data_IF_231242556474
#
_entry.id   IF_231242556474
#
_cell.length_a   1.000
_cell.length_b   1.000
_cell.length_c   1.000
_cell.angle_alpha   90.00
_cell.angle_beta   90.00
_cell.angle_gamma   90.00
#
_symmetry.space_group_name_H-M   'P 1'
#
loop_
_entity.id
_entity.type
_entity.pdbx_description
1 polymer ?
#
# COMPACT_ATOMS: atom_id res chain seq x y z
N UNK A 1 5.40 5.44 19.34
CA UNK A 1 6.69 5.92 18.13
C UNK A 1 7.56 6.32 18.67
N UNK A 2 7.40 7.61 19.33
CA UNK A 2 8.40 8.24 20.40
C UNK A 2 9.10 7.58 21.30
N UNK A 3 7.82 7.14 22.12
CA UNK A 3 9.05 5.74 22.99
C UNK A 3 9.63 4.95 22.96
N UNK A 4 9.24 3.69 21.54
CA UNK A 4 9.85 3.09 21.02
C UNK A 4 11.26 3.35 20.64
N UNK A 5 11.25 4.73 19.67
CA UNK A 5 12.44 5.08 19.25
C UNK A 5 13.43 6.26 20.21
N UNK A 6 13.44 6.51 21.52
CA UNK A 6 13.64 7.79 22.56
C UNK A 6 15.47 7.39 22.78
N UNK A 7 15.88 6.04 22.44
CA UNK A 7 16.94 5.25 22.54
C UNK A 7 18.05 5.47 21.37
N UNK A 8 17.13 5.29 20.25
CA UNK A 8 17.79 5.69 18.72
C UNK A 8 18.90 7.00 18.41
N UNK A 9 19.55 7.41 17.75
CA UNK A 9 20.35 8.45 17.23
C UNK A 9 19.41 9.48 16.79
N UNK A 10 18.69 9.29 16.33
CA UNK A 10 17.28 10.78 15.74
C UNK A 10 16.29 10.51 17.53
N UNK A 11 16.04 9.65 17.93
CA UNK A 11 15.47 10.28 19.10
C UNK A 11 16.33 10.69 19.84
N UNK A 12 17.38 10.42 20.44
CA UNK A 12 18.61 11.44 21.37
C UNK A 12 18.34 12.97 20.82
N UNK A 13 18.94 12.99 19.27
CA UNK A 13 18.64 14.09 18.64
C UNK A 13 18.10 15.36 18.61
N UNK A 14 16.46 14.66 18.66
CA UNK A 14 15.46 15.23 18.46
C UNK A 14 14.37 15.07 19.75
N UNK A 15 15.31 14.57 20.99
CA UNK A 15 14.90 14.69 22.53
C UNK A 15 13.28 14.29 22.51
N UNK A 16 13.54 13.01 21.92
CA UNK A 16 11.86 12.10 21.76
C UNK A 16 11.66 11.75 23.15
N UNK A 17 12.22 11.20 23.92
CA UNK A 17 11.91 10.82 25.63
C UNK A 17 11.14 11.78 25.94
N UNK A 18 11.53 13.04 26.12
CA UNK A 18 11.09 14.36 26.22
C UNK A 18 9.71 14.48 25.75
N UNK A 19 9.41 14.69 24.46
CA UNK A 19 8.67 15.00 23.83
C UNK A 19 7.16 13.78 24.58
N UNK A 20 7.41 12.15 24.28
CA UNK A 20 7.01 11.49 24.85
C UNK A 20 6.46 11.21 26.20
N UNK A 21 7.01 12.07 26.86
CA UNK A 21 6.64 12.71 28.16
C UNK A 21 5.58 13.80 28.60
N UNK A 22 5.12 14.41 27.16
CA UNK A 22 4.01 15.46 26.74
C UNK A 22 3.06 15.25 27.48
N UNK A 23 2.08 16.11 28.02
CA UNK A 23 0.58 15.79 27.81
C UNK A 23 0.12 15.58 26.32
N UNK A 24 -0.97 14.78 26.39
CA UNK A 24 -1.54 14.75 24.86
C UNK A 24 -1.97 15.62 23.64
N UNK A 25 -2.35 16.66 24.54
CA UNK A 25 -3.18 18.20 23.55
C UNK A 25 -1.41 18.75 23.14
N UNK A 26 0.34 18.79 23.65
CA UNK A 26 1.38 19.13 23.40
C UNK A 26 2.18 18.27 22.91
N UNK A 27 1.73 17.24 23.40
CA UNK A 27 2.40 15.83 22.32
C UNK A 27 2.70 16.39 20.80
N UNK A 28 1.73 16.10 19.94
CA UNK A 28 1.70 16.43 18.66
C UNK A 28 2.47 18.06 17.94
N UNK A 29 2.15 18.89 18.40
CA UNK A 29 2.69 20.36 18.61
C UNK A 29 4.29 20.57 19.03
N UNK A 30 4.93 19.54 20.25
CA UNK A 30 6.22 19.59 20.23
C UNK A 30 6.69 18.57 19.33
N UNK A 31 6.22 17.23 19.22
CA UNK A 31 6.54 16.48 18.04
C UNK A 31 7.10 17.46 16.93
N UNK A 32 5.94 18.62 16.06
CA UNK A 32 6.12 19.32 15.30
C UNK A 32 7.32 20.21 15.09
N UNK A 33 7.34 20.85 16.41
CA UNK A 33 8.42 21.62 15.86
C UNK A 33 10.12 20.89 16.38
N UNK A 34 9.96 20.14 17.10
CA UNK A 34 11.65 19.07 17.04
C UNK A 34 11.95 18.61 15.76
N UNK A 35 11.16 17.89 15.05
CA UNK A 35 11.51 17.17 13.88
C UNK A 35 10.64 17.79 12.37
N UNK A 36 11.69 17.94 12.08
CA UNK A 36 11.22 18.61 10.37
C UNK A 36 10.43 17.92 9.47
N UNK A 37 9.93 18.23 8.70
CA UNK A 37 8.78 17.62 7.47
C UNK A 37 10.54 17.39 6.21
N UNK A 38 10.70 15.61 6.08
CA UNK A 38 11.78 15.76 5.23
C UNK A 38 11.39 14.64 4.33
N UNK A 39 12.15 14.50 3.04
CA UNK A 39 11.64 13.78 2.16
C UNK A 39 12.86 12.41 2.13
N UNK A 40 12.97 11.43 0.93
CA UNK A 40 13.81 10.53 0.75
C UNK A 40 15.24 10.68 1.11
N UNK A 41 15.81 12.09 0.94
CA UNK A 41 17.44 13.33 0.91
C UNK A 41 17.54 13.28 2.02
N UNK A 42 16.29 13.56 3.06
CA UNK A 42 16.51 13.96 4.42
C UNK A 42 17.11 13.11 5.08
N UNK A 43 16.83 11.79 5.02
CA UNK A 43 17.29 10.43 5.53
C UNK A 43 18.12 9.45 4.52
N UNK A 44 18.57 9.94 3.59
CA UNK A 44 19.66 8.99 2.91
C UNK A 44 20.65 8.26 3.11
N UNK A 45 21.61 9.00 4.19
CA UNK A 45 22.80 9.26 4.94
C UNK A 45 22.45 7.98 5.43
N UNK A 46 21.56 8.49 7.07
CA UNK A 46 20.76 7.47 8.00
C UNK A 46 20.23 5.79 7.58
N UNK A 47 19.22 6.24 6.74
CA UNK A 47 18.83 4.62 5.61
C UNK A 47 20.45 4.32 4.92
N UNK A 48 21.31 4.39 4.27
CA UNK A 48 22.35 3.84 3.94
C UNK A 48 23.24 3.28 5.06
N UNK A 49 23.46 3.62 5.93
CA UNK A 49 24.26 3.12 7.06
C UNK A 49 23.14 2.25 7.66
N UNK A 50 21.80 2.28 7.81
CA UNK A 50 21.12 1.07 8.50
C UNK A 50 21.26 -0.16 7.73
N UNK A 51 21.41 -0.03 6.12
CA UNK A 51 20.97 -1.04 5.16
C UNK A 51 22.36 -1.37 4.94
N UNK A 52 23.46 -0.41 4.80
CA UNK A 52 24.43 -0.57 4.22
C UNK A 52 25.60 -1.43 5.13
N UNK A 53 25.71 -0.53 6.37
CA UNK A 53 26.56 -1.25 7.58
C UNK A 53 25.49 -2.18 8.75
N UNK A 54 24.03 -2.07 8.47
CA UNK A 54 23.66 -2.53 9.11
C UNK A 54 23.45 -1.81 10.73
N UNK A 55 23.82 -0.86 10.61
CA UNK A 55 23.71 0.30 12.23
C UNK A 55 22.47 -0.54 12.89
N UNK A 56 22.97 -0.32 14.40
CA UNK A 56 21.61 -0.12 14.79
C UNK A 56 21.21 0.97 15.67
N UNK A 57 19.89 1.13 15.55
CA UNK A 57 19.36 2.48 16.47
C UNK A 57 19.57 3.61 15.96
N UNK A 58 19.64 3.67 14.66
CA UNK A 58 19.83 5.24 13.95
C UNK A 58 18.51 5.93 13.93
N UNK A 59 17.62 5.71 13.03
CA UNK A 59 15.77 5.74 12.63
C UNK A 59 15.06 4.87 13.67
N UNK A 60 15.19 3.32 13.60
CA UNK A 60 14.59 2.71 14.64
C UNK A 60 15.79 1.48 15.32
N UNK A 61 15.09 0.61 16.69
CA UNK A 61 15.93 0.19 17.49
C UNK A 61 15.79 -0.91 16.51
N UNK A 62 16.82 -1.30 17.02
CA UNK A 62 18.10 -2.70 16.66
C UNK A 62 18.15 -2.28 15.17
N UNK A 63 18.75 -3.15 14.65
CA UNK A 63 19.13 -3.71 13.03
C UNK A 63 18.01 -4.01 12.59
N UNK A 64 17.57 -3.13 11.48
CA UNK A 64 16.42 -3.67 10.59
C UNK A 64 16.76 -4.39 9.45
N UNK A 65 16.17 -5.89 8.97
CA UNK A 65 16.92 -6.39 8.12
C UNK A 65 16.08 -6.51 7.04
N UNK A 66 15.30 -5.79 6.69
CA UNK A 66 14.38 -6.30 5.66
C UNK A 66 14.22 -4.70 4.77
N UNK A 67 14.28 -4.40 3.26
CA UNK A 67 14.11 -3.25 3.15
C UNK A 67 13.69 -3.12 1.43
N UNK A 68 12.46 -2.51 1.32
CA UNK A 68 11.54 -2.73 -0.10
C UNK A 68 12.24 -2.04 -0.88
N UNK A 69 12.69 -2.28 -1.69
CA UNK A 69 13.10 -1.38 -2.74
C UNK A 69 12.10 -0.85 -3.80
N UNK A 70 11.81 0.31 -4.09
CA UNK A 70 11.31 1.40 -4.77
C UNK A 70 12.11 2.14 -5.89
N UNK A 71 11.03 1.96 -6.92
CA UNK A 71 11.66 3.27 -7.76
C UNK A 71 11.32 4.32 -7.94
N UNK A 72 12.40 5.75 -7.51
CA UNK A 72 12.38 6.78 -7.25
C UNK A 72 11.40 7.33 -8.21
N UNK A 73 10.80 8.18 -8.44
CA UNK A 73 10.43 9.21 -9.39
C UNK A 73 11.41 10.21 -9.92
N UNK A 74 12.08 10.38 -9.36
CA UNK A 74 13.69 11.53 -9.97
C UNK A 74 14.92 10.62 -9.99
N UNK A 75 14.54 9.22 -10.90
CA UNK A 75 15.70 8.56 -11.21
C UNK A 75 17.00 8.30 -10.55
N UNK A 76 16.50 7.08 -8.91
CA UNK A 76 17.24 7.01 -8.38
C UNK A 76 16.24 5.74 -7.68
N UNK A 77 16.85 5.00 -7.15
CA UNK A 77 16.27 3.44 -6.37
C UNK A 77 16.14 4.19 -5.13
N UNK A 78 15.00 3.74 -4.36
CA UNK A 78 14.88 4.30 -2.44
C UNK A 78 14.66 2.75 -2.44
N UNK A 79 14.90 2.57 -0.80
CA UNK A 79 15.13 1.56 0.26
C UNK A 79 14.67 1.63 1.61
N UNK A 80 13.41 1.01 1.88
CA UNK A 80 12.61 1.49 2.50
C UNK A 80 12.76 0.72 3.65
N UNK A 81 12.97 0.82 4.87
CA UNK A 81 12.87 -0.07 6.45
C UNK A 81 11.64 -0.33 6.38
N UNK A 82 11.56 -2.28 6.41
CA UNK A 82 10.58 -2.64 6.50
C UNK A 82 10.70 -3.23 8.20
N UNK A 83 10.35 -2.98 9.89
CA UNK A 83 11.13 -3.23 10.82
C UNK A 83 9.87 -4.40 10.70
N UNK A 84 10.11 -5.16 12.48
CA UNK A 84 9.37 -6.25 11.98
C UNK A 84 7.81 -5.54 13.22
N UNK A 85 7.67 -4.32 13.15
CA UNK A 85 6.56 -3.90 13.77
C UNK A 85 5.86 -3.23 12.63
N UNK A 86 6.56 -2.77 11.54
CA UNK A 86 5.79 -2.35 10.04
C UNK A 86 5.61 -3.30 9.48
N UNK A 87 6.35 -4.71 9.64
CA UNK A 87 5.45 -6.27 9.38
C UNK A 87 3.83 -6.69 9.98
N UNK A 88 4.12 -6.00 11.25
CA UNK A 88 2.68 -6.66 12.10
C UNK A 88 1.45 -5.41 11.48
N UNK A 89 1.98 -4.27 10.86
CA UNK A 89 0.89 -3.24 10.65
C UNK A 89 0.77 -3.58 9.48
N UNK A 90 1.85 -3.93 8.27
CA UNK A 90 0.75 -4.51 6.82
C UNK A 90 0.12 -5.77 7.31
N UNK A 91 0.31 -7.03 8.73
CA UNK A 91 -0.40 -7.92 8.67
C UNK A 91 -1.96 -7.46 8.79
N UNK A 92 -1.68 -6.59 10.34
CA UNK A 92 -3.29 -5.82 10.80
C UNK A 92 -4.30 -5.31 9.65
N UNK A 93 -3.36 -4.93 8.35
CA UNK A 93 -3.76 -3.71 7.47
C UNK A 93 -4.66 -4.96 6.44
N UNK A 94 -3.95 -5.93 6.31
CA UNK A 94 -4.09 -7.12 5.32
C UNK A 94 -5.66 -7.70 6.37
N UNK A 95 -5.69 -8.35 7.40
CA UNK A 95 -6.98 -8.45 8.39
C UNK A 95 -7.76 -7.10 8.17
N UNK A 96 -7.83 -6.69 8.50
CA UNK A 96 -9.05 -5.61 8.23
C UNK A 96 -9.46 -5.23 6.56
N UNK A 97 -8.63 -5.63 5.73
CA UNK A 97 -9.52 -6.16 4.42
C UNK A 97 -10.41 -7.09 4.37
N UNK A 98 -10.08 -8.19 4.91
CA UNK A 98 -11.36 -9.40 5.37
C UNK A 98 -12.21 -9.01 5.93
N UNK A 99 -12.26 -7.96 7.11
CA UNK A 99 -12.84 -7.66 8.05
C UNK A 99 -14.26 -6.61 6.94
N UNK A 100 -13.49 -5.78 6.27
CA UNK A 100 -14.05 -4.85 5.27
C UNK A 100 -14.74 -5.30 3.99
N UNK A 101 -14.32 -6.76 3.29
CA UNK A 101 -14.82 -7.41 2.40
C UNK A 101 -16.29 -8.09 3.01
N UNK A 102 -16.36 -8.37 4.43
CA UNK A 102 -17.66 -8.60 4.63
C UNK A 102 -18.56 -8.06 4.66
N UNK A 103 -17.87 -6.41 5.08
CA UNK A 103 -19.36 -5.18 5.10
C UNK A 103 -19.27 -4.96 3.34
N UNK A 104 -19.46 -5.96 2.26
CA UNK A 104 -18.85 -5.89 1.17
C UNK A 104 -20.30 -6.68 0.67
N UNK A 105 -20.45 -7.63 1.74
CA UNK A 105 -21.29 -8.68 1.20
C UNK A 105 -20.50 -10.42 0.97
N UNK A 106 -19.11 -10.11 1.18
CA UNK A 106 -18.20 -11.19 0.57
C UNK A 106 -18.98 -12.34 2.33
N UNK A 107 -18.55 -13.58 1.22
CA UNK A 107 -18.53 -14.79 2.51
C UNK A 107 -17.33 -15.25 2.78
N UNK A 108 -16.70 -14.94 4.17
CA UNK A 108 -15.09 -15.73 4.43
C UNK A 108 -15.27 -17.18 4.20
N UNK A 109 -16.56 -17.76 4.24
CA UNK A 109 -16.43 -19.18 4.16
C UNK A 109 -16.49 -19.82 3.24
N UNK A 110 -16.80 -18.93 1.93
CA UNK A 110 -16.80 -19.05 0.74
C UNK A 110 -15.68 -18.38 0.09
N UNK A 111 -15.03 -17.43 0.32
CA UNK A 111 -13.72 -17.23 0.20
C UNK A 111 -12.43 -18.38 0.60
N UNK A 112 -12.53 -18.75 1.26
CA UNK A 112 -11.84 -19.49 2.37
C UNK A 112 -11.81 -20.85 1.56
N UNK A 113 -12.92 -21.40 0.90
CA UNK A 113 -12.95 -22.66 0.37
C UNK A 113 -12.44 -22.48 -0.96
N UNK A 114 -11.49 -21.67 -1.70
CA UNK A 114 -10.70 -21.48 -2.64
C UNK A 114 -9.55 -21.20 -2.67
N UNK A 115 -9.24 -20.48 -3.49
CA UNK A 115 -8.05 -20.03 -3.77
C UNK A 115 -7.78 -18.82 -4.09
N UNK A 116 -6.88 -17.90 -2.99
CA UNK A 116 -6.61 -16.20 -2.86
C UNK A 116 -5.98 -16.01 -3.87
N UNK A 117 -5.74 -15.36 -5.02
CA UNK A 117 -4.69 -15.30 -6.04
C UNK A 117 -4.00 -14.34 -5.81
N UNK A 118 -2.83 -13.55 -5.32
CA UNK A 118 -2.09 -12.93 -5.33
C UNK A 118 -1.05 -12.39 -6.61
N UNK A 119 -1.38 -11.35 -7.09
CA UNK A 119 -0.32 -10.92 -8.07
C UNK A 119 0.67 -9.87 -7.31
N UNK A 120 1.38 -10.13 -6.78
CA UNK A 120 3.01 -9.44 -6.41
C UNK A 120 4.10 -8.93 -7.82
N UNK A 121 4.61 -7.61 -7.38
CA UNK A 121 5.59 -7.37 -8.52
C UNK A 121 6.96 -8.49 -7.94
N UNK A 122 8.05 -8.04 -8.13
CA UNK A 122 9.47 -8.81 -8.58
C UNK A 122 9.78 -9.42 -7.34
N UNK A 123 10.09 -10.79 -7.06
CA UNK A 123 10.71 -11.40 -5.92
C UNK A 123 11.72 -11.48 -5.83
N UNK A 124 12.74 -10.70 -6.85
CA UNK A 124 14.05 -11.04 -6.78
C UNK A 124 14.12 -10.21 -4.52
N UNK A 125 14.71 -11.03 -3.79
CA UNK A 125 15.37 -10.60 -2.87
C UNK A 125 17.01 -10.77 -2.95
N UNK A 126 17.45 -9.99 -2.58
CA UNK A 126 19.45 -9.80 -2.47
C UNK A 126 19.63 -9.66 -0.92
N UNK A 127 20.39 -10.61 -0.66
CA UNK A 127 20.55 -10.48 1.15
C UNK A 127 22.29 -9.94 0.85
N UNK A 128 22.59 -8.98 1.26
CA UNK A 128 24.43 -8.04 1.95
C UNK A 128 25.08 -9.17 2.18
N UNK A 129 26.29 -8.94 2.71
CA UNK A 129 27.08 -9.90 3.25
C UNK A 129 27.00 -9.86 5.37
N UNK A 130 26.27 -8.46 5.47
CA UNK A 130 25.96 -8.52 6.86
C UNK A 130 23.96 -8.88 7.06
N UNK A 131 23.73 -10.00 6.04
CA UNK A 131 22.30 -10.47 6.14
C UNK A 131 21.02 -9.23 6.32
N UNK A 132 21.31 -8.43 5.24
CA UNK A 132 20.09 -7.23 5.29
C UNK A 132 19.39 -7.93 3.80
N UNK A 133 18.64 -8.13 3.99
CA UNK A 133 17.53 -8.24 2.80
C UNK A 133 17.15 -7.14 1.94
N UNK A 134 16.98 -7.17 0.60
CA UNK A 134 16.75 -5.75 -0.28
C UNK A 134 15.82 -6.45 -1.30
N UNK A 135 14.64 -6.14 -1.82
CA UNK A 135 13.87 -6.70 -2.58
C UNK A 135 12.29 -5.74 -2.84
N UNK A 136 11.75 -5.95 -3.72
CA UNK A 136 10.35 -6.09 -3.90
C UNK A 136 9.41 -6.14 -2.30
N UNK A 137 8.58 -5.49 -1.80
CA UNK A 137 7.90 -5.63 -0.56
C UNK A 137 7.22 -7.13 -0.69
N UNK A 138 6.65 -7.57 -1.62
CA UNK A 138 5.69 -8.42 -2.02
C UNK A 138 7.43 -9.85 -1.99
N UNK A 139 7.84 -9.69 -2.39
CA UNK A 139 9.41 -10.88 -2.55
C UNK A 139 9.43 -11.43 -1.09
N UNK A 140 9.59 -9.97 0.15
CA UNK A 140 10.02 -9.91 1.60
C UNK A 140 8.46 -10.84 2.18
N UNK A 141 7.28 -10.26 2.08
CA UNK A 141 6.08 -10.69 2.36
C UNK A 141 5.87 -12.10 2.19
N UNK A 142 6.11 -12.66 0.78
CA UNK A 142 5.52 -13.89 0.31
C UNK A 142 6.01 -14.60 1.16
N UNK A 143 7.72 -14.94 1.37
CA UNK A 143 7.67 -16.08 2.65
C UNK A 143 7.19 -16.15 4.11
N UNK A 144 6.50 -15.13 4.49
CA UNK A 144 5.66 -15.20 5.60
C UNK A 144 4.58 -15.54 5.61
N UNK A 145 4.06 -15.84 4.81
CA UNK A 145 2.74 -16.35 4.37
C UNK A 145 2.57 -18.23 5.10
N UNK A 146 1.85 -18.49 6.12
CA UNK A 146 1.78 -19.30 6.53
C UNK A 146 0.78 -20.25 6.91
N UNK A 147 0.63 -21.46 7.44
CA UNK A 147 -0.80 -22.34 8.07
C UNK A 147 -1.27 -21.36 8.46
N UNK A 148 -2.86 -21.28 8.28
CA UNK A 148 -3.68 -22.20 7.53
C UNK A 148 -3.58 -21.28 6.09
N UNK A 149 -3.33 -19.91 6.31
CA UNK A 149 -3.35 -19.03 4.87
C UNK A 149 -2.49 -20.09 3.81
N UNK A 150 -1.46 -20.23 3.74
CA UNK A 150 -0.93 -21.21 2.75
C UNK A 150 -1.43 -22.25 1.96
N UNK A 151 -2.51 -22.99 2.79
CA UNK A 151 -3.39 -23.66 2.17
C UNK A 151 -4.17 -23.10 0.92
N UNK A 152 -4.65 -21.83 1.06
CA UNK A 152 -5.60 -20.95 -0.13
C UNK A 152 -4.72 -20.29 -0.98
N UNK A 153 -3.61 -19.92 -0.54
CA UNK A 153 -2.50 -19.14 -1.53
C UNK A 153 -2.56 -19.11 -2.23
N UNK A 154 -2.34 -19.30 -3.50
CA UNK A 154 -1.87 -19.20 -5.05
C UNK A 154 -1.23 -17.54 -5.22
N UNK A 155 -0.22 -17.75 -6.65
CA UNK A 155 -0.18 -19.21 -7.04
C UNK A 155 1.45 -19.87 -6.45
N UNK A 156 1.53 -19.62 -5.05
CA UNK A 156 2.29 -20.38 -4.57
C UNK A 156 3.83 -20.57 -4.60
N UNK A 157 4.87 -20.64 -3.86
CA UNK A 157 6.14 -20.34 -3.85
C UNK A 157 7.05 -20.23 -5.21
N UNK A 158 6.60 -21.23 -5.69
CA UNK A 158 6.94 -21.89 -7.26
C UNK A 158 7.21 -20.98 -8.52
N UNK A 159 6.44 -20.03 -8.24
CA UNK A 159 5.52 -19.29 -9.61
C UNK A 159 5.61 -17.90 -9.34
N UNK A 160 5.77 -17.49 -7.52
CA UNK A 160 5.29 -16.41 -7.39
C UNK A 160 6.90 -15.71 -6.86
N UNK A 161 8.01 -16.53 -7.05
CA UNK A 161 9.09 -16.52 -7.53
C UNK A 161 9.97 -16.21 -8.61
N UNK A 162 9.28 -16.45 -9.46
CA UNK A 162 9.83 -16.14 -10.98
C UNK A 162 9.92 -14.53 -11.61
N UNK A 163 11.05 -14.25 -11.81
CA UNK A 163 11.54 -12.79 -11.90
C UNK A 163 11.32 -12.23 -12.84
N UNK A 164 11.11 -12.93 -14.04
CA UNK A 164 11.07 -12.94 -15.54
C UNK A 164 9.63 -12.37 -15.51
N UNK A 165 9.03 -11.13 -15.69
CA UNK A 165 7.53 -10.71 -15.27
C UNK A 165 6.57 -12.08 -16.89
N UNK A 166 7.00 -11.47 -18.09
CA UNK A 166 6.15 -12.68 -18.98
C UNK A 166 6.00 -14.15 -18.17
N UNK A 167 7.23 -14.48 -18.23
CA UNK A 167 7.53 -16.08 -17.67
C UNK A 167 6.34 -16.29 -16.42
N UNK A 168 6.45 -14.95 -15.85
CA UNK A 168 5.28 -15.63 -14.54
C UNK A 168 3.83 -15.20 -14.58
N UNK A 169 3.86 -14.34 -15.18
CA UNK A 169 2.14 -14.42 -16.02
C UNK A 169 1.61 -15.23 -16.69
N UNK A 170 3.12 -16.18 -17.60
CA UNK A 170 2.30 -17.15 -17.71
C UNK A 170 2.42 -18.33 -17.02
N UNK A 171 2.58 -18.59 -15.87
CA UNK A 171 2.75 -19.21 -15.32
C UNK A 171 1.54 -19.64 -14.22
N UNK A 172 1.27 -17.96 -13.98
CA UNK A 172 0.30 -17.88 -13.18
C UNK A 172 -0.93 -18.43 -13.87
N UNK A 173 -1.03 -17.48 -15.06
CA UNK A 173 -2.22 -17.99 -16.10
C UNK A 173 -2.39 -19.56 -16.43
N UNK A 174 -1.62 -20.52 -15.98
CA UNK A 174 -1.94 -21.53 -16.77
C UNK A 174 -2.30 -22.26 -15.23
N UNK A 175 -1.85 -21.99 -13.83
CA UNK A 175 -2.34 -22.19 -12.84
C UNK A 175 -3.34 -22.09 -12.80
N UNK A 176 -4.02 -20.84 -12.64
CA UNK A 176 -5.23 -19.93 -12.23
C UNK A 176 -6.36 -20.14 -13.28
N UNK A 177 -5.95 -20.89 -14.56
CA UNK A 177 -7.03 -20.92 -15.55
C UNK A 177 -7.61 -22.47 -14.94
N UNK A 178 -7.33 -23.42 -13.79
CA UNK A 178 -7.24 -24.81 -13.55
C UNK A 178 -7.76 -24.50 -12.13
N UNK A 179 -8.15 -23.35 -11.79
CA UNK A 179 -8.27 -23.22 -10.02
C UNK A 179 -9.64 -22.33 -9.52
N UNK A 180 -10.28 -23.14 -8.75
CA UNK A 180 -11.29 -22.46 -8.35
C UNK A 180 -10.79 -21.01 -7.27
N UNK A 181 -10.99 -19.94 -8.29
CA UNK A 181 -10.16 -18.71 -7.90
C UNK A 181 -11.50 -18.10 -7.23
N UNK A 182 -11.58 -17.51 -6.16
CA UNK A 182 -12.75 -16.37 -5.11
C UNK A 182 -11.98 -15.33 -5.03
N UNK A 183 -10.66 -15.09 -4.81
CA UNK A 183 -10.09 -13.27 -4.36
C UNK A 183 -8.93 -13.36 -5.82
N UNK A 184 -8.88 -11.93 -5.92
CA UNK A 184 -7.76 -11.86 -6.71
C UNK A 184 -7.11 -10.56 -6.27
N UNK A 185 -5.88 -10.80 -5.31
CA UNK A 185 -5.48 -9.34 -5.07
C UNK A 185 -4.53 -8.60 -6.10
N UNK A 186 -4.33 -7.68 -6.72
CA UNK A 186 -2.76 -7.16 -7.32
C UNK A 186 -2.93 -5.53 -7.78
N UNK A 187 -2.46 -5.15 -8.66
CA UNK A 187 -2.60 -3.36 -9.74
C UNK A 187 -3.62 -4.03 -10.45
N UNK A 188 -4.52 -3.43 -10.78
CA UNK A 188 -5.61 -3.47 -11.67
C UNK A 188 -4.81 -3.69 -13.21
N UNK A 189 -4.11 -3.06 -14.00
CA UNK A 189 -3.42 -3.29 -15.05
C UNK A 189 -2.93 -4.45 -15.27
N UNK A 190 -1.70 -4.97 -13.91
CA UNK A 190 -1.34 -6.34 -14.12
C UNK A 190 -2.35 -7.63 -14.08
N UNK A 191 -3.55 -7.35 -13.28
CA UNK A 191 -4.11 -8.42 -12.77
C UNK A 191 -5.07 -8.30 -14.05
N UNK A 192 -5.72 -7.26 -15.57
CA UNK A 192 -6.47 -7.36 -16.39
C UNK A 192 -5.66 -8.03 -17.43
N UNK A 193 -4.12 -7.77 -17.43
CA UNK A 193 -3.08 -9.03 -18.43
C UNK A 193 -3.11 -10.49 -17.78
N UNK A 194 -3.45 -10.48 -16.76
CA UNK A 194 -3.88 -12.22 -16.17
C UNK A 194 -5.14 -12.74 -16.86
N UNK A 195 -6.06 -11.48 -16.25
CA UNK A 195 -7.44 -12.21 -16.95
C UNK A 195 -7.52 -12.73 -18.03
N UNK A 196 -7.11 -11.68 -19.46
CA UNK A 196 -6.90 -11.87 -20.44
C UNK A 196 -6.18 -13.02 -21.03
N UNK A 197 -4.87 -13.06 -20.20
CA UNK A 197 -4.30 -14.56 -20.42
C UNK A 197 -4.63 -15.48 -19.74
N UNK A 198 -5.37 -16.01 -18.73
CA UNK A 198 -5.84 -17.18 -18.33
C UNK A 198 -7.20 -17.22 -18.66
N UNK A 199 -7.74 -16.16 -19.16
CA UNK A 199 -9.43 -16.59 -20.15
C UNK A 199 -8.47 -17.08 -21.53
N UNK A 200 -7.80 -17.26 -22.37
CA UNK A 200 -6.92 -17.18 -23.60
C UNK A 200 -6.63 -18.66 -23.32
N UNK A 201 -6.01 -19.24 -22.26
CA UNK A 201 -5.51 -20.54 -21.90
C UNK A 201 -6.81 -21.30 -21.91
N UNK A 202 -8.51 -21.01 -21.20
CA UNK A 202 -8.97 -21.98 -21.09
C UNK A 202 -10.25 -22.12 -22.20
N UNK A 203 -9.81 -21.27 -23.15
CA UNK A 203 -10.11 -21.05 -24.45
C UNK A 203 -9.70 -22.77 -25.11
N UNK A 204 -7.83 -22.09 -24.90
CA UNK A 204 -7.43 -23.49 -25.60
C UNK A 204 -8.42 -24.86 -25.01
N UNK A 205 -8.28 -25.07 -23.95
CA UNK A 205 -8.92 -26.24 -22.97
C UNK A 205 -9.82 -26.62 -23.59
N UNK A 206 -11.25 -25.29 -23.72
CA UNK A 206 -12.48 -25.46 -23.78
C UNK A 206 -13.38 -24.13 -24.88
N UNK A 207 -12.90 -24.46 -26.33
CA UNK A 207 -13.31 -23.82 -26.56
C UNK A 207 -14.75 -22.69 -26.97
N UNK A 208 -15.44 -23.66 -26.09
CA UNK A 208 -17.15 -23.03 -25.43
C UNK A 208 -16.89 -21.68 -24.73
N UNK A 209 -15.58 -21.92 -23.64
CA UNK A 209 -15.22 -20.34 -22.69
C UNK A 209 -15.72 -20.02 -23.68
N UNK A 210 -16.12 -18.28 -23.27
CA UNK A 210 -16.64 -17.18 -23.85
C UNK A 210 -16.06 -15.78 -23.02
N UNK A 211 -16.02 -16.19 -21.68
CA UNK A 211 -15.93 -15.21 -20.50
C UNK A 211 -15.03 -15.32 -19.25
N UNK A 212 -14.05 -14.61 -18.49
CA UNK A 212 -13.82 -14.88 -17.21
C UNK A 212 -14.46 -15.75 -15.98
N UNK A 213 -15.60 -15.12 -15.91
CA UNK A 213 -16.87 -15.17 -15.44
C UNK A 213 -17.07 -17.20 -14.85
N UNK A 214 -16.70 -17.64 -16.57
CA UNK A 214 -16.81 -19.16 -16.65
C UNK A 214 -15.99 -19.75 -16.25
N UNK A 215 -14.57 -19.33 -16.18
CA UNK A 215 -13.54 -19.82 -15.66
C UNK A 215 -13.52 -20.11 -14.20
N UNK A 216 -13.50 -18.63 -13.81
CA UNK A 216 -14.10 -18.34 -12.15
C UNK A 216 -15.25 -17.92 -11.75
N UNK A 217 -15.94 -19.03 -11.80
CA UNK A 217 -17.63 -19.02 -11.48
C UNK A 217 -17.90 -18.76 -9.79
N UNK A 218 -16.94 -19.02 -8.79
CA UNK A 218 -17.01 -18.64 -7.49
C UNK A 218 -16.20 -17.49 -7.39
N UNK A 219 -15.19 -16.82 -8.40
CA UNK A 219 -14.97 -15.20 -7.78
C UNK A 219 -15.81 -14.61 -6.73
N UNK A 220 -15.54 -14.10 -5.99
CA UNK A 220 -16.19 -13.11 -4.96
C UNK A 220 -15.38 -11.65 -4.74
N UNK A 221 -13.96 -11.56 -5.01
CA UNK A 221 -13.63 -10.50 -4.89
C UNK A 221 -12.47 -10.15 -5.05
N UNK A 222 -11.98 -8.64 -5.82
CA UNK A 222 -11.40 -8.18 -6.39
C UNK A 222 -10.86 -7.22 -5.16
N UNK A 223 -9.32 -7.24 -5.03
CA UNK A 223 -8.89 -6.13 -4.32
C UNK A 223 -7.77 -5.40 -4.99
N UNK A 224 -7.72 -4.18 -5.13
CA UNK A 224 -6.82 -3.71 -6.34
C UNK A 224 -6.48 -2.58 -5.75
N UNK A 225 -5.48 -1.47 -6.13
CA UNK A 225 -4.41 -0.34 -5.82
C UNK A 225 -3.26 -0.54 -6.51
N UNK A 226 -2.64 1.27 -6.16
CA UNK A 226 -1.46 1.58 -7.04
C UNK A 226 -1.93 2.25 -7.86
N UNK A 227 -2.66 1.55 -8.52
CA UNK A 227 -3.12 3.08 -9.97
C UNK A 227 -4.28 2.84 -10.25
N UNK A 228 -5.04 4.20 -10.37
CA UNK A 228 -6.15 4.15 -10.93
C UNK A 228 -6.73 3.01 -11.50
N UNK A 229 -8.49 2.70 -10.95
CA UNK A 229 -9.23 1.29 -11.63
C UNK A 229 -9.61 1.68 -12.93
N UNK A 230 -10.05 3.39 -13.08
CA UNK A 230 -11.53 3.48 -13.99
C UNK A 230 -10.41 3.22 -15.53
N UNK A 231 -9.13 3.42 -15.86
CA UNK A 231 -9.19 3.04 -17.08
C UNK A 231 -9.24 1.92 -17.52
N UNK A 232 -9.68 1.03 -16.97
CA UNK A 232 -9.16 -0.70 -16.95
C UNK A 232 -10.59 -1.34 -16.52
N UNK A 233 -11.46 -0.68 -16.20
CA UNK A 233 -13.03 -0.77 -15.82
C UNK A 233 -13.57 -1.57 -17.17
N UNK A 234 -13.84 -0.83 -18.54
CA UNK A 234 -14.33 -1.14 -19.43
C UNK A 234 -13.92 -2.51 -20.24
N UNK A 235 -12.75 -2.48 -19.96
CA UNK A 235 -11.93 -3.82 -20.24
C UNK A 235 -12.33 -5.23 -19.82
N UNK A 236 -11.84 -4.89 -18.25
CA UNK A 236 -11.97 -6.10 -17.15
C UNK A 236 -13.85 -6.44 -17.24
N UNK A 237 -14.81 -5.22 -17.34
CA UNK A 237 -16.06 -6.18 -17.49
C UNK A 237 -16.15 -6.36 -18.83
N UNK A 238 -15.68 -6.31 -19.70
CA UNK A 238 -15.69 -6.91 -20.92
C UNK A 238 -15.40 -8.82 -21.02
N UNK A 239 -13.72 -8.53 -20.51
CA UNK A 239 -13.44 -9.71 -20.16
C UNK A 239 -14.26 -10.78 -19.47
N UNK A 240 -14.20 -10.35 -18.28
CA UNK A 240 -15.73 -10.63 -16.89
C UNK A 240 -16.95 -11.08 -17.44
N UNK A 241 -17.30 -10.53 -18.20
CA UNK A 241 -18.57 -10.84 -18.70
C UNK A 241 -19.20 -10.97 -20.11
N UNK A 242 -18.13 -10.85 -21.28
CA UNK A 242 -18.60 -10.03 -22.35
C UNK A 242 -19.45 -8.87 -22.75
N UNK A 243 -20.31 -8.85 -23.42
CA UNK A 243 -20.95 -8.23 -24.10
C UNK A 243 -21.70 -7.87 -23.08
N UNK A 244 -22.10 -8.33 -21.58
CA UNK A 244 -23.06 -8.15 -20.78
C UNK A 244 -22.50 -6.77 -19.69
N UNK A 245 -21.32 -6.49 -20.46
CA UNK A 245 -20.02 -5.52 -19.30
C UNK A 245 -20.66 -5.56 -17.76
N UNK A 246 -21.47 -7.10 -17.48
CA UNK A 246 -21.26 -6.69 -16.22
C UNK A 246 -20.07 -6.25 -14.98
N UNK A 247 -20.34 -5.88 -14.09
CA UNK A 247 -19.02 -5.64 -13.17
C UNK A 247 -18.60 -7.03 -12.62
N UNK A 248 -17.16 -7.19 -11.90
CA UNK A 248 -16.99 -8.79 -11.04
C UNK A 248 -17.73 -8.20 -9.67
N UNK A 249 -17.84 -9.33 -8.97
CA UNK A 249 -19.05 -9.29 -7.58
C UNK A 249 -18.95 -8.68 -6.78
N UNK A 250 -17.55 -8.46 -6.56
CA UNK A 250 -17.18 -7.29 -5.50
C UNK A 250 -15.56 -6.29 -5.92
N UNK A 251 -15.56 -5.15 -5.53
CA UNK A 251 -14.23 -4.84 -5.95
C UNK A 251 -13.93 -3.82 -4.00
N UNK A 252 -12.86 -3.86 -3.71
CA UNK A 252 -12.36 -3.22 -2.56
C UNK A 252 -11.12 -2.74 -3.61
N UNK A 253 -10.87 -1.34 -2.86
CA UNK A 253 -9.87 -0.45 -3.61
C UNK A 253 -8.71 -0.44 -2.33
N UNK A 254 -7.33 -0.55 -2.30
CA UNK A 254 -6.42 -0.56 -0.79
C UNK A 254 -5.69 0.43 -1.50
N UNK A 255 -4.89 1.23 -0.48
CA UNK A 255 -4.11 2.49 -0.72
C UNK A 255 -2.82 1.99 0.30
N UNK A 256 -2.02 0.79 -0.67
CA UNK A 256 -0.73 0.39 0.13
C UNK A 256 0.59 1.07 -0.47
N UNK A 257 1.52 1.14 0.10
CA UNK A 257 2.74 1.74 -0.54
C UNK A 257 3.92 1.20 0.48
N UNK A 258 4.99 0.81 -0.24
CA UNK A 258 6.44 0.35 0.73
C UNK A 258 6.73 0.94 1.72
N UNK A 259 6.46 2.28 2.59
CA UNK A 259 6.36 2.96 2.99
C UNK A 259 5.39 2.33 4.52
N UNK A 260 4.42 1.75 3.90
CA UNK A 260 3.37 1.12 4.82
C UNK A 260 1.80 1.37 4.16
N UNK A 261 0.84 0.91 4.51
CA UNK A 261 -0.64 0.51 4.18
C UNK A 261 -1.01 2.06 5.22
N UNK A 262 -1.54 2.84 4.08
CA UNK A 262 -2.21 4.00 4.15
C UNK A 262 -3.47 3.87 4.61
N UNK A 263 -4.36 3.43 3.36
CA UNK A 263 -5.81 3.80 3.53
C UNK A 263 -6.49 2.20 2.54
N UNK A 264 -7.98 2.12 3.00
CA UNK A 264 -8.88 1.19 2.28
C UNK A 264 -10.16 1.28 2.11
N UNK A 265 -10.55 1.14 1.15
CA UNK A 265 -12.16 1.14 0.82
C UNK A 265 -12.96 0.02 2.09
N UNK A 266 -14.26 0.57 3.21
CA UNK A 266 -14.24 -0.07 4.41
C UNK A 266 -15.87 -0.01 4.12
N UNK A 267 -16.80 1.08 2.97
CA UNK A 267 -17.86 0.86 2.56
C UNK A 267 -18.67 0.82 1.47
N UNK A 268 -19.14 -0.19 0.66
CA UNK A 268 -19.95 -0.48 -0.66
C UNK A 268 -20.18 1.04 -1.17
N UNK A 269 -20.26 1.24 -2.14
CA UNK A 269 -20.44 2.29 -3.24
C UNK A 269 -19.99 3.54 -3.17
N UNK A 270 -19.08 3.74 -1.90
CA UNK A 270 -18.38 4.97 -0.98
C UNK A 270 -16.97 4.48 -1.90
N UNK A 271 -16.31 5.25 -2.94
CA UNK A 271 -15.29 5.45 -3.43
C UNK A 271 -13.98 6.54 -2.67
N UNK A 272 -14.41 6.55 -1.38
CA UNK A 272 -13.32 7.12 -0.33
C UNK A 272 -12.90 6.28 0.47
N UNK A 273 -10.98 6.15 0.39
CA UNK A 273 -10.95 4.84 1.27
C UNK A 273 -10.80 5.69 2.64
N UNK A 274 -10.53 4.73 3.77
CA UNK A 274 -10.63 4.91 5.10
C UNK A 274 -9.13 4.92 5.43
N UNK A 275 -8.73 5.62 6.41
CA UNK A 275 -7.24 6.23 6.72
C UNK A 275 -6.76 4.87 7.76
N UNK A 276 -5.91 4.43 7.61
CA UNK A 276 -5.53 3.30 8.61
C UNK A 276 -5.44 4.25 9.84
N UNK A 277 -5.70 4.58 10.82
CA UNK A 277 -4.97 5.79 11.75
C UNK A 277 -4.40 4.94 12.89
N UNK A 278 -4.88 3.46 13.64
CA UNK A 278 -4.82 2.80 14.26
C UNK A 278 -3.56 1.70 13.75
N UNK A 279 -3.01 1.51 13.27
CA UNK A 279 -1.71 0.58 12.79
C UNK A 279 -0.40 0.57 12.51
N UNK A 280 -0.21 1.94 13.65
CA UNK A 280 1.28 2.55 14.08
C UNK A 280 1.95 3.09 13.37
N UNK A 281 1.61 3.73 12.45
CA UNK A 281 1.45 5.11 11.28
C UNK A 281 0.68 6.36 11.63
N UNK A 282 1.60 7.38 12.08
CA UNK A 282 1.13 8.88 12.32
C UNK A 282 0.97 9.39 10.76
N UNK A 283 0.30 9.88 10.48
CA UNK A 283 -0.42 11.00 9.61
C UNK A 283 -0.46 11.81 9.42
N UNK A 284 0.22 13.21 8.67
CA UNK A 284 0.20 14.42 8.84
C UNK A 284 -0.36 14.88 7.10
N UNK A 285 -0.82 15.99 7.16
CA UNK A 285 -1.29 16.13 5.72
C UNK A 285 -0.64 17.85 5.14
N UNK A 286 0.07 18.13 4.42
CA UNK A 286 0.53 19.22 4.27
C UNK A 286 -0.34 19.97 2.94
N UNK A 287 -0.45 20.73 3.23
CA UNK A 287 -1.87 21.38 2.00
C UNK A 287 -0.92 21.86 0.58
N UNK A 288 -1.21 21.19 -0.65
CA UNK A 288 -0.23 21.04 -1.70
C UNK A 288 0.19 22.64 -1.87
N UNK A 289 -0.25 23.07 -2.06
CA UNK A 289 0.10 24.75 -2.08
C UNK A 289 1.45 25.04 -1.55
N UNK A 290 1.41 24.30 -0.23
CA UNK A 290 2.37 25.41 0.61
C UNK A 290 3.69 24.16 0.86
N UNK A 291 3.71 23.12 0.20
CA UNK A 291 4.88 21.97 0.25
C UNK A 291 6.13 22.71 0.17
N UNK A 292 6.76 23.53 -0.85
CA UNK A 292 7.70 24.10 -1.22
C UNK A 292 8.04 25.14 -0.18
N UNK A 293 6.91 25.66 0.52
CA UNK A 293 7.20 26.58 1.71
C UNK A 293 8.24 26.63 2.73
N UNK A 294 9.01 27.43 2.74
CA UNK A 294 9.84 26.88 4.35
C UNK A 294 8.84 26.90 5.90
N UNK A 295 7.98 27.36 5.68
CA UNK A 295 6.68 27.54 6.73
C UNK A 295 5.61 26.41 6.94
N UNK A 296 5.67 26.07 5.32
CA UNK A 296 4.44 24.62 5.27
C UNK A 296 4.34 24.32 6.55
N UNK A 297 2.58 24.21 6.45
CA UNK A 297 2.52 23.45 8.06
C UNK A 297 1.81 21.89 7.72
N UNK A 298 2.33 21.34 8.17
CA UNK A 298 1.25 19.53 8.64
C UNK A 298 0.12 19.92 9.38
N UNK A 299 -1.14 19.64 8.99
CA UNK A 299 -1.87 19.11 9.75
C UNK A 299 -2.14 17.77 10.05
N UNK A 300 -3.21 17.41 11.21
CA UNK A 300 -3.41 16.23 11.19
C UNK A 300 -4.51 15.71 10.47
N UNK A 301 -5.76 15.12 10.56
CA UNK A 301 -6.60 14.84 9.66
C UNK A 301 -8.07 15.28 10.05
N UNK A 302 -8.25 15.64 11.43
CA UNK A 302 -9.09 16.30 12.00
C UNK A 302 -9.25 17.89 11.68
N UNK A 303 -7.90 18.17 11.39
CA UNK A 303 -7.62 19.58 10.93
C UNK A 303 -7.26 20.08 9.46
N UNK A 304 -7.77 18.96 8.77
CA UNK A 304 -7.56 19.11 7.30
C UNK A 304 -9.59 19.78 6.87
N UNK A 305 -8.90 20.17 5.25
CA UNK A 305 -10.79 20.61 4.63
C UNK A 305 -11.39 19.88 3.49
N UNK A 306 -12.51 19.53 3.41
CA UNK A 306 -13.06 18.67 1.76
C UNK A 306 -12.47 19.55 0.85
N UNK A 307 -12.14 19.15 -0.04
CA UNK A 307 -11.85 19.58 -1.24
C UNK A 307 -10.50 20.64 -1.57
N UNK A 308 -9.84 20.41 -0.29
CA UNK A 308 -8.08 20.40 -0.57
C UNK A 308 -7.26 19.67 -0.97
N UNK A 309 -6.57 19.88 -1.49
CA UNK A 309 -5.66 18.76 -1.71
C UNK A 309 -4.50 19.04 -0.72
N UNK A 310 -4.00 17.52 -0.70
CA UNK A 310 -2.78 18.17 0.96
C UNK A 310 -1.44 16.70 0.12
N UNK A 311 -0.59 16.84 0.67
CA UNK A 311 0.56 15.82 0.61
C UNK A 311 0.26 14.78 1.42
N UNK A 312 0.74 13.86 1.76
CA UNK A 312 0.80 12.67 2.53
C UNK A 312 2.65 13.15 3.23
N UNK A 313 2.01 12.94 4.63
CA UNK A 313 3.21 13.07 5.55
C UNK A 313 3.09 11.75 6.53
N UNK A 314 4.34 10.83 6.64
CA UNK A 314 4.21 9.41 7.70
C UNK A 314 5.11 9.66 8.64
N UNK A 315 4.77 9.01 9.74
CA UNK A 315 5.68 8.96 10.65
C UNK A 315 5.41 7.42 10.96
N UNK A 316 6.64 6.97 10.62
CA UNK A 316 6.06 4.80 10.57
C UNK A 316 6.86 4.18 11.50
N UNK A 317 6.19 3.57 12.25
CA UNK A 317 7.32 2.15 12.87
C UNK A 317 8.41 1.41 12.28
N UNK A 318 8.84 2.02 10.95
CA UNK A 318 10.04 1.45 10.92
C UNK A 318 11.31 2.52 10.38
N UNK A 319 11.32 3.63 11.27
CA UNK A 319 11.95 4.67 11.85
C UNK A 319 12.17 6.20 10.24
N UNK A 320 10.96 6.00 9.59
CA UNK A 320 10.65 7.43 8.73
C UNK A 320 9.75 8.23 9.78
N UNK A 321 10.45 9.69 9.85
CA UNK A 321 10.00 10.00 10.71
C UNK A 321 9.90 11.30 9.75
N UNK A 322 8.45 12.01 9.81
CA UNK A 322 7.64 13.19 9.19
C UNK A 322 7.96 12.98 7.73
N UNK A 323 8.04 12.14 7.39
CA UNK A 323 8.42 11.64 5.58
C UNK A 323 7.25 12.11 4.84
N UNK A 324 7.49 12.82 3.15
CA UNK A 324 7.07 12.66 2.96
C UNK A 324 6.93 11.67 1.85
N UNK A 325 5.61 10.91 1.49
CA UNK A 325 5.47 9.85 0.80
C UNK A 325 5.72 10.72 -1.41
N UNK A 326 5.24 11.77 -1.19
CA UNK A 326 4.70 12.67 -1.96
C UNK A 326 3.28 12.52 -3.13
N UNK A 327 2.85 11.10 -2.33
CA UNK A 327 1.01 11.69 -3.15
C UNK A 327 0.34 12.25 -2.78
N UNK A 328 -0.80 12.82 -3.21
CA UNK A 328 -1.33 14.02 -3.14
C UNK A 328 -2.85 13.52 -3.27
N UNK A 329 -3.87 13.82 -2.05
CA UNK A 329 -4.95 13.55 -1.38
C UNK A 329 -6.10 14.30 -1.22
N UNK A 330 -7.28 14.23 -1.41
CA UNK A 330 -8.25 15.16 -1.20
C UNK A 330 -9.34 13.68 -0.29
N UNK A 331 -9.73 15.01 1.00
CA UNK A 331 -10.57 14.44 1.99
C UNK A 331 -11.86 14.43 1.82
N UNK A 332 -12.65 13.06 1.59
CA UNK A 332 -14.29 13.48 1.26
C UNK A 332 -14.94 13.16 2.87
N UNK A 333 -14.05 12.91 4.08
CA UNK A 333 -15.34 12.76 5.22
C UNK A 333 -14.14 12.88 6.49
N UNK A 334 -13.94 13.87 7.12
CA UNK A 334 -13.20 14.34 8.24
C UNK A 334 -13.96 14.01 10.04
N UNK A 335 -12.84 13.37 10.56
CA UNK A 335 -13.31 13.07 11.82
C UNK A 335 -14.22 14.58 12.47
N UNK A 336 -15.48 14.15 13.53
CA UNK A 336 -15.73 15.33 14.57
C UNK A 336 -16.61 16.05 13.51
N UNK A 337 -16.54 16.32 12.37
CA UNK A 337 -17.24 17.65 11.78
C UNK A 337 -18.83 17.19 11.61
N UNK A 338 -19.68 18.44 11.21
CA UNK A 338 -20.78 17.92 11.21
C UNK A 338 -21.28 18.41 9.68
N UNK A 339 -22.16 17.17 9.68
CA UNK A 339 -22.16 17.03 8.02
C UNK A 339 -21.35 16.09 7.23
N UNK A 340 -20.32 16.25 7.36
CA UNK A 340 -19.22 15.93 6.86
C UNK A 340 -18.33 14.40 7.84
N UNK A 341 -18.94 14.03 8.93
CA UNK A 341 -18.50 13.33 10.16
C UNK A 341 -18.46 12.02 9.73
N UNK A 342 -17.40 11.39 10.56
CA UNK A 342 -17.15 9.84 10.02
C UNK A 342 -15.70 9.43 10.61
N UNK A 343 -15.36 8.12 10.15
CA UNK A 343 -13.35 8.01 10.03
C UNK A 343 -13.25 8.76 8.53
N UNK A 344 -11.72 9.33 9.13
CA UNK A 344 -11.02 9.83 8.03
C UNK A 344 -11.27 9.02 6.45
N UNK A 345 -12.05 9.58 5.68
CA UNK A 345 -11.89 8.72 4.08
C UNK A 345 -11.22 9.93 3.01
N UNK A 346 -10.36 9.27 2.35
CA UNK A 346 -9.58 10.15 1.28
C UNK A 346 -9.59 9.69 -0.17
N UNK A 347 -9.07 10.11 -1.04
CA UNK A 347 -9.28 9.64 -2.16
C UNK A 347 -7.46 10.13 -2.53
N UNK A 348 -6.80 9.53 -3.32
CA UNK A 348 -6.04 10.04 -4.23
C UNK A 348 -5.73 10.40 -5.39
N UNK A 349 -5.61 11.83 -5.54
CA UNK A 349 -5.51 12.52 -7.03
C UNK A 349 -4.46 12.18 -7.81
N UNK A 350 -3.27 12.08 -7.42
CA UNK A 350 -2.77 12.35 -7.90
C UNK A 350 -0.73 12.15 -7.19
N UNK A 351 0.25 12.76 -7.43
CA UNK A 351 1.61 12.54 -7.04
C UNK A 351 2.44 14.24 -7.33
N UNK A 352 2.66 14.90 -6.69
CA UNK A 352 3.49 16.23 -6.44
C UNK A 352 4.08 16.34 -7.43
N UNK A 353 4.93 15.49 -7.39
CA UNK A 353 6.31 15.58 -8.66
C UNK A 353 5.38 15.31 -10.38
N UNK A 354 3.88 14.97 -10.08
CA UNK A 354 3.49 14.77 -11.85
C UNK A 354 2.86 16.29 -11.90
N UNK A 355 2.63 17.22 -10.82
CA UNK A 355 1.82 18.29 -11.22
C UNK A 355 2.95 19.30 -11.83
N UNK A 356 3.22 19.32 -12.91
CA UNK A 356 3.60 20.36 -13.80
C UNK A 356 3.31 21.54 -13.48
N UNK A 357 3.89 22.76 -13.21
CA UNK A 357 3.19 24.43 -13.38
C UNK A 357 3.88 24.96 -14.20
N UNK A 358 3.09 24.80 -15.44
CA UNK A 358 3.40 25.42 -16.58
C UNK A 358 2.42 26.52 -16.06
N UNK A 359 3.26 28.00 -16.52
CA UNK A 359 2.72 29.58 -16.59
C UNK A 359 1.69 29.33 -14.90
N UNK A 360 2.07 28.98 -14.22
CA UNK A 360 1.14 29.07 -13.11
C UNK A 360 -0.06 28.22 -13.23
N UNK A 361 0.10 27.49 -13.62
CA UNK A 361 -1.29 26.47 -13.78
C UNK A 361 -0.70 25.18 -13.46
N UNK A 362 -1.20 24.07 -12.69
CA UNK A 362 -1.22 22.93 -12.33
C UNK A 362 -1.14 21.87 -13.29
N UNK A 363 -0.80 21.55 -14.14
CA UNK A 363 -1.09 20.62 -15.43
C UNK A 363 -0.78 19.26 -15.15
N UNK A 364 -1.85 18.10 -15.12
CA UNK A 364 -1.58 16.71 -14.71
C UNK A 364 -1.27 15.85 -15.67
#
# INVERSE_FOLDING_TARGET
LLRTAAGTKIGREHRFAQIAGASAEDLVRRFRDAMPVGDYEAFRSRLAAMREDAEPDVLWPGVVTDWAETSGTTGGQKYIPVSRQMMRSNYRAALDIFAHAMRFGVSLTRLLGGRLLFLGGSTDVTVNARGIRTGDLSGLVTPLIRWPLSEVYSPGPDVALLNHWPTKIDAMAKLCAGQDIRMVSGMASWSLVLFEKALEIARTRNPSVRTLREVWPNLQLFVHGGVKYAPFDPRVREVWSGAQGEDLPHRLEVYPASEGFIAMQDTPGNPGLRLGTDIGIFYEFVPLEEIDRPDARAVCCDEVETGQRYIVVMTTCAGLWRYVIGDVVEFDTIPGRAGAGGPPRLRIVGRHRHFINAFGENLI
#
